data_IF_219334965504
#
_entry.id   IF_219334965504
#
_cell.length_a   1.000
_cell.length_b   1.000
_cell.length_c   1.000
_cell.angle_alpha   90.00
_cell.angle_beta   90.00
_cell.angle_gamma   90.00
#
_symmetry.space_group_name_H-M   'P 1'
#
loop_
_entity.id
_entity.type
_entity.pdbx_description
1 polymer ?
#
# COMPACT_ATOMS: atom_id res chain seq x y z
N UNK A 1 -23.97 -17.56 -1.04
CA UNK A 1 -23.55 -17.08 -1.85
C UNK A 1 -23.39 -15.57 -2.26
N UNK A 2 -21.36 -15.57 -2.54
CA UNK A 2 -20.79 -14.14 -1.99
C UNK A 2 -19.78 -14.06 -3.33
N UNK A 3 -19.47 -14.87 -3.40
CA UNK A 3 -18.35 -15.57 -3.91
C UNK A 3 -18.94 -16.22 -5.33
N UNK A 4 -18.57 -16.13 -6.14
CA UNK A 4 -19.05 -17.31 -7.49
C UNK A 4 -17.61 -18.35 -7.99
N UNK A 5 -17.85 -19.52 -8.21
CA UNK A 5 -16.41 -20.34 -8.65
C UNK A 5 -15.29 -19.70 -9.80
N UNK A 6 -16.24 -18.60 -10.33
CA UNK A 6 -14.86 -17.50 -10.94
C UNK A 6 -14.35 -16.81 -10.63
N UNK A 7 -14.75 -16.26 -9.49
CA UNK A 7 -13.83 -15.01 -8.33
C UNK A 7 -13.63 -15.62 -7.26
N UNK A 8 -13.14 -16.48 -7.08
CA UNK A 8 -12.57 -17.03 -5.45
C UNK A 8 -11.28 -16.76 -5.84
N UNK A 9 -10.72 -17.24 -6.59
CA UNK A 9 -9.02 -17.19 -7.01
C UNK A 9 -8.48 -15.47 -7.10
N UNK A 10 -9.82 -14.99 -7.50
CA UNK A 10 -9.53 -13.37 -7.43
C UNK A 10 -9.46 -12.65 -6.40
N UNK A 11 -10.70 -12.92 -5.91
CA UNK A 11 -10.57 -12.36 -4.28
C UNK A 11 -9.94 -12.44 -3.64
N UNK A 12 -8.98 -13.87 -3.41
CA UNK A 12 -8.05 -14.23 -2.73
C UNK A 12 -6.75 -13.47 -3.04
N UNK A 13 -6.55 -13.52 -4.48
CA UNK A 13 -5.53 -12.62 -4.79
C UNK A 13 -5.28 -11.26 -4.34
N UNK A 14 -6.42 -10.86 -4.39
CA UNK A 14 -6.98 -9.11 -4.87
C UNK A 14 -6.20 -8.83 -3.15
N UNK A 15 -7.16 -9.55 -2.31
CA UNK A 15 -6.60 -8.84 -1.06
C UNK A 15 -5.74 -9.15 -0.31
N UNK A 16 -4.95 -10.34 -0.75
CA UNK A 16 -3.63 -10.29 -0.38
C UNK A 16 -2.17 -9.08 -1.10
N UNK A 17 -2.99 -9.16 -2.69
CA UNK A 17 -2.11 -7.55 -3.47
C UNK A 17 -2.38 -6.54 -2.46
N UNK A 18 -3.24 -6.38 -2.34
CA UNK A 18 -3.89 -4.64 -1.81
C UNK A 18 -3.39 -5.10 -0.69
N UNK A 19 -2.56 -5.65 0.10
CA UNK A 19 -2.02 -5.68 1.33
C UNK A 19 -3.06 -5.92 2.59
N UNK A 20 -4.26 -6.24 2.45
CA UNK A 20 -5.27 -6.35 3.29
C UNK A 20 -4.71 -7.56 4.69
N UNK A 21 -4.34 -8.78 3.84
CA UNK A 21 -4.07 -10.00 4.52
C UNK A 21 -3.07 -10.56 4.35
N UNK A 22 -2.13 -10.98 5.39
CA UNK A 22 -0.61 -11.64 4.71
C UNK A 22 -0.66 -13.46 4.86
N UNK A 23 0.11 -13.96 4.68
CA UNK A 23 0.11 -15.70 4.60
C UNK A 23 0.95 -15.54 5.66
N UNK A 24 0.43 -16.32 6.70
CA UNK A 24 1.69 -17.39 7.80
C UNK A 24 1.23 -18.59 8.19
N UNK A 25 2.07 -19.46 7.36
CA UNK A 25 1.96 -20.41 7.25
C UNK A 25 0.46 -20.66 6.07
N UNK A 26 -0.24 -21.75 6.42
CA UNK A 26 -1.63 -22.39 6.12
C UNK A 26 -2.80 -21.05 6.50
N UNK A 27 -2.40 -19.87 7.58
CA UNK A 27 -3.56 -19.08 7.48
C UNK A 27 -3.37 -17.64 7.28
N UNK A 28 -4.60 -17.24 6.92
CA UNK A 28 -4.31 -15.88 6.38
C UNK A 28 -5.15 -14.85 7.63
N UNK A 29 -3.71 -14.08 8.00
CA UNK A 29 -4.10 -13.35 8.96
C UNK A 29 -4.19 -11.93 8.50
N UNK A 30 -5.21 -10.93 8.93
CA UNK A 30 -5.18 -10.21 9.02
C UNK A 30 -4.55 -8.92 8.64
N UNK A 31 -3.98 -7.97 8.24
CA UNK A 31 -3.24 -6.66 8.59
C UNK A 31 -3.98 -5.73 9.52
N UNK A 32 -3.54 -4.65 9.54
CA UNK A 32 -3.97 -3.27 10.09
C UNK A 32 -5.02 -2.90 9.29
N UNK A 33 -4.26 -2.40 8.20
CA UNK A 33 -5.10 -1.50 7.37
C UNK A 33 -6.57 -2.73 6.67
N UNK A 34 -7.00 -4.22 7.09
CA UNK A 34 -8.25 -4.27 7.02
C UNK A 34 -8.82 -4.44 7.71
N UNK A 35 -8.14 -3.94 8.93
CA UNK A 35 -9.34 -3.84 10.40
C UNK A 35 -9.97 -1.96 9.82
N UNK A 36 -8.76 -1.70 9.98
CA UNK A 36 -8.97 -0.08 9.44
C UNK A 36 -10.32 -0.09 8.61
N UNK A 37 -9.70 -0.29 7.44
CA UNK A 37 -10.86 -0.35 5.95
C UNK A 37 -12.38 -1.00 6.37
N UNK A 38 -12.18 -1.87 7.21
CA UNK A 38 -13.05 -3.00 7.80
C UNK A 38 -14.37 -2.24 8.52
N UNK A 39 -13.96 -1.63 9.39
CA UNK A 39 -14.76 -0.91 10.28
C UNK A 39 -15.29 0.31 9.72
N UNK A 40 -14.06 0.83 8.70
CA UNK A 40 -14.81 2.11 8.63
C UNK A 40 -15.90 1.87 7.77
N UNK A 41 -15.94 1.19 7.15
CA UNK A 41 -16.84 0.91 5.84
C UNK A 41 -18.32 -0.05 6.82
N UNK A 42 -18.10 -0.31 7.94
CA UNK A 42 -19.10 -1.27 8.61
C UNK A 42 -19.91 0.41 9.63
N UNK A 43 -19.18 1.00 9.99
CA UNK A 43 -19.46 2.16 10.67
C UNK A 43 -20.29 3.26 9.86
N UNK A 44 -19.82 3.05 8.71
CA UNK A 44 -20.52 4.70 7.06
C UNK A 44 -21.23 3.50 6.19
N UNK A 45 -20.74 2.44 6.11
CA UNK A 45 -21.59 1.44 5.07
C UNK A 45 -22.29 0.25 5.03
N UNK A 46 -22.77 0.63 6.85
CA UNK A 46 -22.96 -0.83 7.04
C UNK A 46 -23.96 -1.93 6.23
N UNK A 47 -25.08 -1.36 5.94
CA UNK A 47 -26.07 -1.73 5.27
C UNK A 47 -25.72 -2.37 3.51
N UNK A 48 -24.59 -1.36 2.86
CA UNK A 48 -23.92 -1.58 2.04
C UNK A 48 -23.16 -3.38 1.85
N UNK A 49 -22.56 -3.31 3.07
CA UNK A 49 -21.19 -4.27 3.20
C UNK A 49 -21.89 -5.44 4.18
N UNK A 50 -23.06 -5.70 4.46
CA UNK A 50 -23.36 -6.90 5.25
C UNK A 50 -23.76 -7.76 4.31
N UNK A 51 -23.66 -9.01 5.49
CA UNK A 51 -23.17 -10.15 4.39
C UNK A 51 -24.71 -10.63 3.62
N UNK A 52 -25.60 -10.59 4.07
CA UNK A 52 -27.32 -10.47 3.27
C UNK A 52 -27.55 -9.87 2.44
N UNK A 53 -26.80 -8.23 2.40
CA UNK A 53 -27.19 -7.49 1.13
C UNK A 53 -26.40 -7.98 -0.23
N UNK A 54 -25.04 -8.57 -0.05
CA UNK A 54 -24.00 -8.45 -0.81
C UNK A 54 -24.53 -9.94 -1.49
N UNK A 55 -25.21 -11.10 -0.35
CA UNK A 55 -25.91 -12.05 -1.42
C UNK A 55 -27.15 -11.63 -1.85
N UNK A 56 -27.98 -11.13 -1.60
CA UNK A 56 -29.16 -10.61 -1.86
C UNK A 56 -29.04 -10.10 -3.41
N UNK A 57 -27.83 -9.15 -3.54
CA UNK A 57 -27.04 -8.29 -4.91
C UNK A 57 -26.87 -9.25 -6.01
N UNK A 58 -26.24 -10.17 -5.75
CA UNK A 58 -26.14 -12.02 -6.77
C UNK A 58 -27.24 -12.20 -7.05
N UNK A 59 -28.02 -12.16 -6.58
CA UNK A 59 -29.50 -12.99 -7.01
C UNK A 59 -30.36 -11.74 -8.29
N UNK A 60 -30.24 -10.58 -7.16
CA UNK A 60 -30.97 -9.76 -8.51
C UNK A 60 -29.78 -9.33 -9.50
N UNK A 61 -28.78 -9.62 -10.01
CA UNK A 61 -27.84 -9.56 -11.24
C UNK A 61 -28.64 -10.56 -11.51
N UNK A 62 -28.82 -11.81 -10.96
CA UNK A 62 -29.46 -13.36 -11.95
C UNK A 62 -30.80 -12.97 -12.77
N UNK A 63 -31.39 -12.47 -11.48
CA UNK A 63 -32.79 -11.52 -11.92
C UNK A 63 -32.81 -10.69 -12.97
N UNK A 64 -32.03 -10.17 -13.16
CA UNK A 64 -31.16 -8.65 -14.63
C UNK A 64 -31.28 -9.16 -15.54
N UNK A 65 -30.31 -10.61 -15.43
CA UNK A 65 -30.18 -11.17 -16.78
C UNK A 65 -31.13 -12.10 -17.24
N UNK A 66 -32.03 -12.68 -16.48
CA UNK A 66 -33.00 -13.90 -17.23
C UNK A 66 -34.34 -12.53 -17.44
N UNK A 67 -34.05 -10.81 -16.94
CA UNK A 67 -34.95 -10.11 -17.53
C UNK A 67 -36.14 -9.27 -17.04
N UNK A 68 -36.34 -10.35 -15.20
CA UNK A 68 -37.05 -10.09 -14.44
C UNK A 68 -36.79 -9.07 -13.19
N UNK A 69 -35.96 -8.52 -14.03
CA UNK A 69 -36.06 -6.94 -13.10
C UNK A 69 -34.63 -5.78 -13.70
N UNK A 70 -35.41 -4.53 -13.67
CA UNK A 70 -35.33 -3.28 -14.58
C UNK A 70 -33.80 -2.92 -13.93
N UNK A 71 -32.60 -3.19 -14.59
CA UNK A 71 -31.35 -2.81 -14.54
C UNK A 71 -31.31 -1.57 -13.91
N UNK A 72 -31.81 -0.51 -14.41
CA UNK A 72 -32.08 1.01 -14.28
C UNK A 72 -32.47 1.19 -13.05
N UNK A 73 -33.74 1.02 -13.13
CA UNK A 73 -34.87 0.91 -11.40
C UNK A 73 -33.71 0.59 -10.71
N UNK A 74 -33.10 -0.41 -10.61
CA UNK A 74 -32.12 -1.47 -9.29
C UNK A 74 -31.11 -0.43 -9.10
N UNK A 75 -30.40 -0.12 -10.66
CA UNK A 75 -29.18 1.16 -10.23
C UNK A 75 -29.56 2.59 -9.60
N UNK A 76 -30.60 3.24 -9.85
CA UNK A 76 -31.30 4.09 -9.21
C UNK A 76 -31.63 4.08 -7.55
N UNK A 77 -32.11 2.64 -7.61
CA UNK A 77 -32.69 2.38 -6.04
C UNK A 77 -31.35 2.10 -5.29
N UNK A 78 -30.10 1.38 -5.78
CA UNK A 78 -29.22 1.20 -5.42
C UNK A 78 -28.52 2.87 -4.99
N UNK A 79 -27.86 3.29 -5.90
CA UNK A 79 -27.30 4.69 -5.93
C UNK A 79 -28.20 6.16 -4.84
N UNK A 80 -29.42 6.14 -5.31
CA UNK A 80 -30.28 7.36 -4.92
C UNK A 80 -30.52 6.78 -3.69
N UNK A 81 -31.12 5.64 -3.70
CA UNK A 81 -31.47 5.87 -2.07
C UNK A 81 -32.88 5.08 -2.89
N UNK A 82 -33.73 4.20 -1.52
CA UNK A 82 -35.04 3.90 -1.45
C UNK A 82 -35.80 4.28 0.18
N UNK A 83 -37.16 3.53 0.19
CA UNK A 83 -37.86 3.33 1.67
C UNK A 83 -36.62 2.56 2.58
N UNK A 84 -36.21 1.44 1.87
CA UNK A 84 -34.78 0.44 2.74
C UNK A 84 -33.62 0.93 3.10
N UNK A 85 -33.53 1.36 2.19
CA UNK A 85 -31.55 1.88 1.83
C UNK A 85 -31.92 3.38 1.65
N UNK A 86 -30.64 4.03 2.52
CA UNK A 86 -30.45 5.33 2.11
C UNK A 86 -29.81 5.66 1.05
N UNK A 87 -28.83 4.93 0.73
CA UNK A 87 -28.65 4.71 -0.88
C UNK A 87 -26.93 5.36 -0.83
N UNK A 88 -26.19 4.93 -2.14
CA UNK A 88 -24.66 4.90 -2.12
C UNK A 88 -24.52 6.71 -2.06
N UNK A 89 -25.28 7.57 -2.86
CA UNK A 89 -25.06 9.09 -2.98
C UNK A 89 -24.94 9.75 -1.49
N UNK A 90 -26.22 9.67 -0.88
CA UNK A 90 -26.07 9.96 0.20
C UNK A 90 -24.99 9.62 1.33
N UNK A 91 -25.08 8.30 1.61
CA UNK A 91 -24.03 7.51 1.96
C UNK A 91 -22.57 8.31 1.88
N UNK A 92 -22.17 8.56 0.93
CA UNK A 92 -20.69 8.99 0.41
C UNK A 92 -20.85 10.56 0.60
N UNK A 93 -21.96 11.30 0.51
CA UNK A 93 -21.91 12.72 0.89
C UNK A 93 -21.82 13.25 2.28
N UNK A 94 -22.37 12.32 3.30
CA UNK A 94 -22.23 12.20 4.60
C UNK A 94 -20.71 12.39 5.26
N UNK A 95 -19.74 11.65 4.33
CA UNK A 95 -18.48 11.33 5.09
C UNK A 95 -17.52 11.99 4.72
N UNK A 96 -18.13 12.81 3.65
CA UNK A 96 -17.01 14.02 3.55
C UNK A 96 -16.99 14.95 4.76
N UNK A 97 -18.14 15.44 5.30
CA UNK A 97 -18.39 16.51 6.53
C UNK A 97 -18.02 15.70 7.19
N UNK A 98 -17.56 14.65 7.46
CA UNK A 98 -16.81 13.69 9.11
C UNK A 98 -15.28 14.50 9.40
N UNK A 99 -14.74 14.54 10.38
CA UNK A 99 -13.51 14.95 10.88
C UNK A 99 -12.56 13.59 10.60
N UNK A 100 -11.87 13.62 9.39
CA UNK A 100 -10.78 12.18 8.97
C UNK A 100 -10.30 11.65 10.68
N UNK A 101 -9.90 12.64 11.18
CA UNK A 101 -9.08 12.67 12.25
C UNK A 101 -10.23 11.21 12.84
N UNK A 102 -11.37 11.55 13.18
CA UNK A 102 -12.48 11.08 14.19
C UNK A 102 -12.17 9.56 13.73
N UNK A 103 -12.99 9.71 12.27
CA UNK A 103 -12.77 8.80 11.76
C UNK A 103 -11.39 7.31 11.97
N UNK A 104 -10.15 7.98 11.82
CA UNK A 104 -9.07 7.15 12.36
C UNK A 104 -8.77 7.32 13.69
N UNK A 105 -9.42 7.07 14.35
CA UNK A 105 -9.86 7.14 15.62
C UNK A 105 -9.96 6.28 16.87
N UNK A 106 -9.71 5.57 16.97
CA UNK A 106 -10.82 4.42 18.14
C UNK A 106 -10.16 4.51 19.91
N UNK A 107 -11.17 4.22 20.84
CA UNK A 107 -10.48 4.46 21.99
C UNK A 107 -10.54 3.08 22.35
N UNK A 108 -9.34 2.18 22.51
CA UNK A 108 -9.01 0.89 23.14
C UNK A 108 -9.45 0.74 24.45
N UNK A 109 -9.32 1.70 25.61
CA UNK A 109 -9.99 2.23 26.67
C UNK A 109 -9.96 3.76 27.02
N UNK A 110 -10.28 4.06 28.43
CA UNK A 110 -10.22 5.73 28.63
C UNK A 110 -9.30 6.21 28.02
N UNK A 111 -8.05 6.05 27.99
CA UNK A 111 -6.96 6.40 28.31
C UNK A 111 -5.84 6.48 27.07
N UNK A 112 -5.85 5.30 26.45
CA UNK A 112 -5.59 4.82 25.04
C UNK A 112 -6.56 5.14 23.99
N UNK A 113 -5.73 5.77 22.52
CA UNK A 113 -6.67 5.84 21.61
C UNK A 113 -5.64 5.07 20.36
N UNK A 114 -6.08 3.91 19.61
CA UNK A 114 -5.49 3.37 18.57
C UNK A 114 -5.66 4.49 17.72
N UNK A 115 -4.80 5.06 16.68
CA UNK A 115 -5.11 5.90 15.72
C UNK A 115 -4.39 5.31 14.26
N UNK A 116 -4.84 5.40 13.39
CA UNK A 116 -4.13 5.13 11.67
C UNK A 116 -3.70 5.97 11.17
N UNK A 117 -2.76 6.08 10.95
CA UNK A 117 -1.93 7.59 10.08
C UNK A 117 -1.28 7.02 9.07
N UNK A 118 -0.79 7.76 7.71
CA UNK A 118 -0.14 7.40 6.75
C UNK A 118 1.25 6.85 7.21
N UNK A 119 1.74 6.29 8.34
CA UNK A 119 2.63 5.42 8.34
C UNK A 119 2.19 4.66 9.13
N UNK A 120 0.91 4.36 9.30
CA UNK A 120 0.50 2.75 10.19
C UNK A 120 0.22 3.18 11.16
N UNK A 121 -0.40 2.16 12.16
CA UNK A 121 -1.19 2.47 13.08
C UNK A 121 -0.51 3.03 14.77
N UNK A 122 -0.60 3.24 15.25
CA UNK A 122 0.13 3.83 16.37
C UNK A 122 -1.01 3.89 17.61
N UNK A 123 -0.29 4.35 19.06
CA UNK A 123 -1.62 4.30 20.05
C UNK A 123 -1.53 5.76 20.75
N UNK A 124 -2.32 6.61 20.99
CA UNK A 124 -2.11 8.14 21.35
C UNK A 124 -2.54 7.94 22.89
N UNK A 125 -1.90 8.29 23.75
CA UNK A 125 -2.27 8.75 25.31
C UNK A 125 -1.81 10.15 25.74
N UNK A 126 -2.70 10.45 26.45
CA UNK A 126 -2.35 12.45 27.47
C UNK A 126 -1.55 11.60 28.63
N UNK A 127 -0.89 12.42 28.76
CA UNK A 127 0.10 12.27 29.85
C UNK A 127 0.73 13.63 30.32
N UNK A 128 1.42 13.58 31.48
CA UNK A 128 1.89 14.96 32.25
C UNK A 128 3.28 15.51 30.93
N UNK A 129 3.26 16.67 30.83
CA UNK A 129 4.36 17.01 29.21
C UNK A 129 5.63 16.64 30.30
N UNK A 130 6.06 16.58 31.74
CA UNK A 130 7.25 16.30 32.29
C UNK A 130 7.94 14.77 31.68
N UNK A 131 6.69 13.89 31.33
CA UNK A 131 6.71 12.24 30.84
C UNK A 131 8.05 12.29 30.19
N UNK A 132 9.02 12.06 29.93
CA UNK A 132 9.73 11.45 28.84
C UNK A 132 9.01 10.69 27.86
N UNK A 133 8.72 11.04 26.26
CA UNK A 133 8.20 10.72 25.43
C UNK A 133 6.68 11.66 25.03
N UNK A 134 6.41 12.45 26.32
CA UNK A 134 5.33 13.06 25.87
C UNK A 134 5.51 14.72 25.22
N UNK A 135 4.88 14.95 24.03
CA UNK A 135 4.68 16.42 23.86
C UNK A 135 4.76 17.59 24.69
N UNK A 136 4.41 18.89 24.49
CA UNK A 136 4.48 20.12 25.27
C UNK A 136 3.17 20.02 25.82
N UNK A 137 2.10 19.67 25.20
CA UNK A 137 0.74 19.24 25.64
C UNK A 137 0.53 17.90 26.63
N UNK A 138 1.62 17.22 26.55
CA UNK A 138 1.15 16.18 27.54
C UNK A 138 0.80 14.56 26.35
N UNK A 139 1.07 15.05 24.92
CA UNK A 139 0.14 13.95 24.24
C UNK A 139 1.70 13.55 24.18
N UNK A 140 1.36 11.47 23.87
CA UNK A 140 2.85 10.39 24.37
C UNK A 140 2.10 10.15 22.55
N UNK A 141 3.01 9.62 21.96
CA UNK A 141 2.42 8.44 20.68
C UNK A 141 3.61 7.17 21.20
N UNK A 142 2.76 6.02 21.06
CA UNK A 142 3.12 4.55 21.15
C UNK A 142 3.41 3.74 19.71
N UNK A 143 4.42 3.72 19.96
CA UNK A 143 4.40 2.73 18.18
C UNK A 143 4.05 1.19 18.18
N UNK A 144 3.35 0.78 17.71
CA UNK A 144 2.83 -0.50 17.57
C UNK A 144 3.74 -1.97 16.89
N UNK A 145 4.26 -2.69 17.34
CA UNK A 145 5.31 -3.27 17.55
C UNK A 145 5.22 -3.64 15.70
N UNK A 146 5.90 -4.03 14.58
CA UNK A 146 5.60 -4.92 13.80
C UNK A 146 5.21 -6.21 13.55
N UNK A 147 4.21 -6.23 13.06
CA UNK A 147 3.75 -8.24 13.12
C UNK A 147 3.23 -8.52 14.28
N UNK A 148 3.02 -7.43 15.21
CA UNK A 148 1.32 -7.72 16.30
C UNK A 148 0.27 -7.14 15.79
N UNK A 149 -0.65 -8.35 15.31
CA UNK A 149 -2.37 -8.70 14.88
C UNK A 149 -3.05 -7.62 15.38
N UNK A 150 -3.89 -7.06 14.78
CA UNK A 150 -5.07 -5.85 15.23
C UNK A 150 -6.04 -6.92 16.44
N UNK A 151 -5.64 -8.28 16.62
CA UNK A 151 -6.53 -9.78 17.35
C UNK A 151 -5.91 -9.31 18.81
N UNK A 152 -4.59 -9.17 18.56
CA UNK A 152 -3.17 -9.15 19.87
C UNK A 152 -3.31 -8.18 20.34
N UNK A 153 -4.25 -6.85 20.17
CA UNK A 153 -3.87 -5.78 20.73
C UNK A 153 -5.02 -5.44 21.71
N UNK A 154 -5.28 -6.26 22.63
CA UNK A 154 -6.15 -5.88 23.40
C UNK A 154 -5.64 -4.76 24.50
N UNK A 155 -6.65 -4.32 25.62
CA UNK A 155 -6.79 -3.14 25.89
C UNK A 155 -5.40 -3.09 27.28
N UNK A 156 -5.37 -4.63 27.57
CA UNK A 156 -4.01 -4.83 28.64
C UNK A 156 -2.67 -5.23 27.86
N UNK A 157 -2.53 -5.60 26.42
CA UNK A 157 -1.30 -5.35 25.66
C UNK A 157 -1.21 -4.17 25.29
N UNK A 158 -2.35 -2.56 24.97
CA UNK A 158 -2.10 -1.71 24.58
C UNK A 158 -1.47 -0.85 25.67
N UNK A 159 -2.23 -0.97 26.82
CA UNK A 159 -1.48 -0.94 28.34
C UNK A 159 -0.29 -1.29 28.70
N UNK A 160 0.00 -2.76 28.63
CA UNK A 160 1.46 -3.26 28.08
C UNK A 160 2.76 -2.21 27.85
N UNK A 161 2.25 -2.00 26.24
CA UNK A 161 3.05 -0.83 25.36
C UNK A 161 2.78 0.43 25.86
N UNK A 162 2.47 0.98 26.41
CA UNK A 162 2.31 2.43 27.31
C UNK A 162 3.10 2.50 28.52
N UNK A 163 3.15 1.32 29.45
CA UNK A 163 4.06 0.93 30.50
C UNK A 163 5.66 0.71 30.29
N UNK A 164 5.77 0.03 28.47
CA UNK A 164 6.97 -0.06 28.40
C UNK A 164 8.05 1.43 28.20
N UNK A 165 9.32 0.68 28.83
CA UNK A 165 9.88 1.45 29.05
C UNK A 165 10.14 2.61 27.45
N UNK A 166 10.17 3.92 27.50
CA UNK A 166 10.38 5.19 26.14
C UNK A 166 11.99 4.92 25.92
N UNK A 167 11.92 4.33 24.59
CA UNK A 167 13.75 4.44 24.47
C UNK A 167 13.72 6.40 24.11
N UNK A 168 14.40 6.67 24.80
CA UNK A 168 14.61 7.93 25.12
C UNK A 168 16.03 8.62 24.15
N UNK A 169 15.55 9.81 23.44
CA UNK A 169 16.07 10.55 22.62
C UNK A 169 17.97 10.22 23.28
N UNK A 170 18.88 9.52 22.67
CA UNK A 170 20.42 9.32 23.35
C UNK A 170 21.33 10.07 22.20
N UNK A 171 23.09 10.71 22.55
CA UNK A 171 24.01 11.00 21.95
C UNK A 171 25.11 9.24 21.95
N UNK A 172 24.48 8.48 20.70
CA UNK A 172 25.38 7.37 21.00
C UNK A 172 27.44 7.47 20.73
N UNK A 173 27.24 9.11 20.33
CA UNK A 173 28.52 8.99 20.09
C UNK A 173 29.03 10.36 18.99
N UNK A 174 30.27 10.15 18.40
CA UNK A 174 30.84 11.14 17.39
C UNK A 174 30.77 10.34 16.21
N UNK A 175 30.51 10.29 15.16
CA UNK A 175 30.75 9.81 13.88
C UNK A 175 32.39 10.19 13.31
N UNK A 176 33.16 9.25 13.31
CA UNK A 176 34.75 9.30 12.74
C UNK A 176 35.48 10.01 11.94
N UNK A 177 33.93 9.78 11.02
CA UNK A 177 34.23 11.06 9.28
C UNK A 177 33.61 12.04 9.35
N UNK A 178 32.84 12.22 9.71
CA UNK A 178 32.27 13.69 9.76
C UNK A 178 32.85 14.70 11.62
N UNK A 179 32.75 14.21 12.28
CA UNK A 179 33.30 14.43 13.76
C UNK A 179 31.92 14.99 14.47
N UNK A 180 30.50 15.10 13.38
CA UNK A 180 28.93 15.25 13.89
C UNK A 180 28.58 14.04 15.26
N UNK A 181 27.89 14.77 15.82
CA UNK A 181 26.64 13.54 16.80
C UNK A 181 26.24 12.56 16.56
N UNK A 182 26.30 11.59 16.56
CA UNK A 182 25.14 10.51 16.07
C UNK A 182 24.18 10.56 17.44
N UNK A 183 22.75 10.10 16.94
CA UNK A 183 21.74 10.38 17.17
C UNK A 183 20.74 9.19 17.50
N UNK A 184 20.03 8.57 18.27
CA UNK A 184 19.37 7.63 18.38
C UNK A 184 18.00 8.47 18.67
N UNK A 185 16.60 8.20 18.04
CA UNK A 185 15.42 8.63 18.44
C UNK A 185 14.83 7.68 18.08
N UNK A 186 13.24 7.99 18.73
CA UNK A 186 12.27 6.93 18.48
C UNK A 186 11.46 7.84 17.74
N UNK A 187 11.18 7.27 16.63
CA UNK A 187 10.17 8.32 15.88
C UNK A 187 8.79 7.61 15.43
N UNK A 188 8.21 8.44 14.54
CA UNK A 188 7.03 7.93 14.05
C UNK A 188 6.99 6.64 12.95
N UNK A 189 8.01 6.18 12.36
CA UNK A 189 8.38 4.93 11.91
C UNK A 189 9.30 3.91 12.89
N UNK A 190 9.19 4.42 13.67
CA UNK A 190 9.93 3.17 14.91
C UNK A 190 11.81 3.87 15.12
N UNK A 191 12.37 3.18 16.05
CA UNK A 191 13.49 3.56 16.35
C UNK A 191 14.37 3.84 14.89
N UNK A 192 15.43 5.21 14.88
CA UNK A 192 16.10 5.28 14.18
C UNK A 192 17.53 6.13 14.43
N UNK A 193 18.70 5.91 14.22
CA UNK A 193 19.96 6.97 14.30
C UNK A 193 20.07 7.55 13.15
N UNK A 194 20.58 8.82 13.57
CA UNK A 194 20.98 9.85 12.41
C UNK A 194 22.14 10.60 12.87
N UNK A 195 22.83 11.66 12.08
CA UNK A 195 23.60 12.00 11.72
C UNK A 195 23.25 13.42 12.28
N UNK A 196 23.59 14.57 13.44
CA UNK A 196 23.24 15.40 13.51
C UNK A 196 24.13 16.54 13.14
N UNK A 197 23.94 16.65 11.33
CA UNK A 197 24.76 17.48 10.79
C UNK A 197 24.25 18.92 10.56
N UNK A 198 24.15 20.13 10.79
CA UNK A 198 23.47 21.20 10.73
C UNK A 198 23.45 21.51 9.15
N UNK A 199 24.75 21.17 8.49
CA UNK A 199 25.05 21.79 7.52
C UNK A 199 24.20 20.93 6.53
N UNK A 200 23.90 19.55 6.33
CA UNK A 200 23.20 18.38 5.82
C UNK A 200 21.90 19.26 5.10
N UNK A 201 21.56 19.19 4.14
CA UNK A 201 20.04 20.00 4.08
C UNK A 201 19.01 18.93 4.15
N UNK A 202 19.49 17.15 4.18
CA UNK A 202 18.80 16.69 4.53
C UNK A 202 19.40 15.88 5.53
N UNK A 203 19.41 15.20 7.17
CA UNK A 203 19.93 14.64 7.81
C UNK A 203 19.99 12.47 7.42
N UNK A 204 21.51 12.31 7.30
CA UNK A 204 21.52 11.08 7.19
C UNK A 204 20.87 10.59 8.08
N UNK A 205 19.99 9.08 7.94
CA UNK A 205 18.91 8.61 8.94
C UNK A 205 19.11 7.29 8.38
N UNK A 206 19.33 6.40 9.39
CA UNK A 206 18.94 4.80 9.31
C UNK A 206 18.22 4.28 10.21
N UNK A 207 16.94 3.14 9.70
CA UNK A 207 16.27 2.92 10.57
C UNK A 207 16.76 1.45 11.53
N UNK A 208 16.09 1.74 12.65
CA UNK A 208 16.79 0.07 13.04
C UNK A 208 15.86 -1.15 12.78
N UNK A 209 16.73 -2.24 12.59
CA UNK A 209 16.59 -3.27 12.21
C UNK A 209 15.74 -4.14 13.43
N UNK A 210 14.49 -5.13 13.08
CA UNK A 210 13.19 -5.21 14.21
C UNK A 210 13.96 -6.40 14.96
N UNK A 211 15.17 -7.21 14.24
CA UNK A 211 16.20 -7.58 15.42
C UNK A 211 16.39 -6.62 16.66
N UNK A 212 16.56 -6.22 16.44
CA UNK A 212 17.57 -5.43 17.41
C UNK A 212 16.81 -4.18 18.43
N UNK A 213 17.16 -4.26 19.46
CA UNK A 213 17.16 -3.81 21.08
C UNK A 213 17.16 -1.94 20.85
N UNK A 214 16.02 -1.39 20.86
CA UNK A 214 16.35 0.03 20.78
C UNK A 214 17.22 0.61 22.45
N UNK A 215 16.56 -0.31 23.19
CA UNK A 215 17.50 0.23 24.66
C UNK A 215 18.99 0.47 24.36
N UNK A 216 19.43 -0.55 23.68
CA UNK A 216 20.62 -1.01 24.04
C UNK A 216 21.62 -1.06 22.82
N UNK A 217 21.68 0.24 22.14
CA UNK A 217 21.92 0.26 20.97
C UNK A 217 23.16 0.77 21.16
N UNK A 218 24.37 0.38 20.28
CA UNK A 218 25.98 1.16 20.79
C UNK A 218 26.01 1.82 19.17
N UNK A 219 27.21 2.61 19.13
CA UNK A 219 27.93 3.71 18.33
C UNK A 219 28.06 2.99 17.18
N UNK A 220 29.03 1.83 17.39
CA UNK A 220 29.50 0.58 15.81
C UNK A 220 27.97 0.05 15.36
N UNK A 221 27.49 -0.30 16.06
CA UNK A 221 25.83 -0.49 15.14
C UNK A 221 25.35 0.41 14.73
N UNK A 222 25.24 1.71 14.92
CA UNK A 222 24.88 2.51 14.73
C UNK A 222 25.41 3.20 13.44
N UNK A 223 27.07 3.23 13.26
CA UNK A 223 27.82 3.70 12.25
C UNK A 223 27.41 2.21 10.95
N UNK A 224 27.16 0.95 11.77
CA UNK A 224 27.12 0.54 10.75
C UNK A 224 25.81 0.77 9.70
N UNK A 225 25.05 0.71 10.22
CA UNK A 225 23.30 1.03 9.89
C UNK A 225 23.17 2.13 8.93
N UNK A 226 23.91 3.17 9.32
CA UNK A 226 24.20 4.74 8.58
C UNK A 226 25.18 4.24 6.99
N UNK A 227 25.63 3.20 7.46
CA UNK A 227 26.68 3.07 6.23
C UNK A 227 25.96 2.89 4.99
N UNK A 228 24.72 2.44 5.64
CA UNK A 228 23.58 1.93 4.73
C UNK A 228 23.20 2.95 3.63
N UNK A 229 22.65 2.35 2.37
CA UNK A 229 22.97 1.57 0.97
C UNK A 229 24.13 0.83 0.77
N UNK A 230 24.54 -0.38 1.34
CA UNK A 230 25.79 -1.05 1.22
C UNK A 230 26.15 -1.65 -0.47
N UNK A 231 27.10 -1.20 -1.23
CA UNK A 231 27.27 -1.48 -2.77
C UNK A 231 27.84 -2.93 -2.31
N UNK A 232 27.30 -3.69 -3.13
CA UNK A 232 27.64 -5.17 -3.23
C UNK A 232 28.67 -5.40 -4.23
N UNK A 233 28.57 -4.57 -5.50
CA UNK A 233 29.46 -4.69 -7.13
C UNK A 233 28.60 -4.17 -7.55
N UNK A 234 29.20 -4.39 -8.80
CA UNK A 234 28.79 -3.92 -10.11
C UNK A 234 28.23 -4.80 -11.27
N UNK A 235 26.95 -5.11 -11.59
CA UNK A 235 26.59 -6.19 -12.30
C UNK A 235 27.52 -6.44 -13.88
N UNK A 236 28.32 -7.67 -14.29
CA UNK A 236 29.23 -7.57 -15.59
C UNK A 236 28.22 -7.90 -16.71
N UNK A 237 27.21 -7.61 -16.38
CA UNK A 237 25.94 -7.65 -17.68
C UNK A 237 25.20 -6.16 -18.07
N UNK A 238 25.01 -5.92 -17.00
CA UNK A 238 23.93 -4.84 -17.15
C UNK A 238 24.61 -3.46 -16.66
N UNK A 239 26.30 -3.33 -16.22
CA UNK A 239 27.04 -2.72 -15.90
C UNK A 239 26.30 -1.43 -14.48
N UNK A 240 25.34 -2.21 -14.28
CA UNK A 240 24.44 -1.35 -12.82
C UNK A 240 24.99 -1.39 -11.86
N UNK A 241 25.03 -0.96 -10.47
CA UNK A 241 25.15 -1.04 -9.00
C UNK A 241 24.58 -1.97 -8.56
N UNK A 242 24.83 -2.90 -8.00
CA UNK A 242 23.53 -3.77 -7.44
C UNK A 242 24.26 -3.26 -5.55
N UNK A 243 23.14 -2.70 -4.92
CA UNK A 243 22.95 -2.42 -3.46
C UNK A 243 22.18 -3.20 -2.31
N UNK A 244 22.88 -3.00 -1.15
CA UNK A 244 21.83 -4.00 -0.23
C UNK A 244 21.29 -2.72 0.80
N UNK A 245 20.11 -2.74 1.06
CA UNK A 245 19.36 -1.92 1.95
C UNK A 245 18.51 -2.43 2.84
N UNK A 246 18.39 -1.98 3.75
CA UNK A 246 17.18 -2.45 4.61
C UNK A 246 15.47 -1.09 4.31
N UNK A 247 14.72 -1.39 4.01
CA UNK A 247 13.17 -0.50 3.95
C UNK A 247 12.13 -1.20 4.79
N UNK A 248 11.25 -0.67 4.76
CA UNK A 248 9.58 -0.53 5.28
C UNK A 248 9.36 -2.40 5.32
N UNK A 249 9.38 -2.42 3.96
CA UNK A 249 9.05 -4.43 3.77
C UNK A 249 10.46 -5.06 4.37
N UNK A 250 11.33 -4.82 4.77
CA UNK A 250 12.15 -5.48 5.17
C UNK A 250 13.95 -5.71 4.25
N UNK A 251 14.84 -6.07 4.49
CA UNK A 251 16.20 -6.09 3.87
C UNK A 251 15.95 -6.08 2.31
N UNK A 252 16.54 -5.90 1.12
CA UNK A 252 16.34 -6.28 0.04
C UNK A 252 17.79 -5.50 -0.93
N UNK A 253 17.44 -6.39 -2.24
CA UNK A 253 18.74 -5.66 -3.22
C UNK A 253 17.92 -4.57 -4.21
N UNK A 254 19.07 -3.51 -4.61
CA UNK A 254 18.51 -2.79 -6.02
C UNK A 254 19.41 -2.82 -6.97
N UNK A 255 18.98 -2.80 -7.97
CA UNK A 255 19.59 -3.28 -9.49
C UNK A 255 19.27 -2.10 -10.67
N UNK A 256 19.56 -0.82 -10.29
CA UNK A 256 18.64 0.61 -11.15
C UNK A 256 17.70 0.45 -11.14
N UNK A 257 16.43 0.00 -11.49
CA UNK A 257 15.53 0.00 -11.23
C UNK A 257 14.53 -1.55 -10.55
N UNK A 258 15.30 -2.41 -10.91
CA UNK A 258 14.94 -4.01 -10.31
C UNK A 258 15.35 -3.80 -8.46
N UNK A 259 14.07 -4.81 -8.07
CA UNK A 259 14.30 -4.76 -6.47
C UNK A 259 14.04 -6.33 -6.39
N UNK A 260 14.84 -6.78 -5.22
CA UNK A 260 14.45 -8.28 -5.01
C UNK A 260 14.78 -7.97 -3.51
N UNK A 261 13.86 -9.17 -2.41
CA UNK A 261 13.63 -9.61 -1.17
C UNK A 261 14.88 -10.01 -0.96
N UNK A 262 15.37 -10.14 0.64
CA UNK A 262 16.34 -10.63 0.97
C UNK A 262 15.45 -11.65 2.15
N UNK A 263 16.15 -12.76 2.55
CA UNK A 263 15.54 -13.41 3.42
C UNK A 263 15.49 -12.75 5.34
N UNK A 264 16.62 -12.49 5.40
CA UNK A 264 16.89 -11.79 6.44
C UNK A 264 17.79 -10.79 6.70
N UNK A 265 17.75 -10.40 7.54
CA UNK A 265 18.37 -8.40 7.89
C UNK A 265 20.45 -8.57 8.08
N UNK A 266 20.78 -10.10 7.95
CA UNK A 266 22.13 -10.74 8.20
C UNK A 266 22.31 -10.23 6.78
N UNK A 267 21.76 -10.67 5.88
CA UNK A 267 22.06 -11.10 4.10
C UNK A 267 22.64 -9.57 3.97
N UNK A 268 22.09 -8.59 4.11
CA UNK A 268 22.49 -6.91 4.14
C UNK A 268 23.83 -7.02 4.04
N UNK A 269 24.35 -7.36 5.10
CA UNK A 269 25.98 -7.54 4.89
C UNK A 269 26.93 -8.61 4.85
N UNK A 270 26.14 -10.00 5.17
CA UNK A 270 26.76 -10.99 4.42
C UNK A 270 26.65 -11.23 2.90
N UNK A 271 25.67 -10.41 2.10
CA UNK A 271 25.80 -11.14 0.50
C UNK A 271 26.95 -10.62 0.21
N UNK A 272 27.12 -11.45 -1.34
CA UNK A 272 28.19 -11.44 -2.39
C UNK A 272 27.39 -11.01 -3.45
N UNK A 273 28.13 -10.63 -4.46
CA UNK A 273 27.75 -10.40 -5.77
C UNK A 273 27.41 -11.43 -6.57
N UNK A 274 27.93 -12.95 -6.50
CA UNK A 274 27.37 -13.80 -6.79
C UNK A 274 26.25 -14.32 -6.47
N UNK A 275 25.70 -14.18 -5.44
CA UNK A 275 24.57 -14.64 -4.49
C UNK A 275 23.43 -13.52 -4.93
N UNK A 276 23.63 -12.31 -5.36
CA UNK A 276 22.93 -11.52 -5.69
C UNK A 276 22.40 -11.20 -7.18
N UNK A 277 23.44 -11.65 -7.65
CA UNK A 277 22.61 -12.58 -9.43
C UNK A 277 22.39 -13.09 -8.97
N UNK A 278 22.55 -14.38 -8.75
CA UNK A 278 21.72 -15.98 -8.50
C UNK A 278 20.23 -15.24 -7.95
N UNK A 279 20.44 -14.04 -7.32
CA UNK A 279 18.77 -14.35 -6.61
C UNK A 279 18.09 -13.00 -8.20
N UNK A 280 19.03 -12.07 -8.96
CA UNK A 280 18.45 -11.97 -9.53
C UNK A 280 18.09 -12.80 -11.41
N UNK A 281 18.63 -13.34 -11.11
CA UNK A 281 18.07 -14.64 -12.17
C UNK A 281 17.48 -15.47 -11.96
N UNK A 282 16.27 -15.47 -10.66
CA UNK A 282 15.20 -15.87 -10.22
C UNK A 282 14.03 -15.05 -10.85
N UNK A 283 13.31 -15.68 -11.46
CA UNK A 283 11.47 -15.05 -11.80
C UNK A 283 11.49 -14.28 -10.48
N UNK A 284 10.94 -13.26 -10.66
CA UNK A 284 10.50 -12.51 -9.94
C UNK A 284 8.66 -12.59 -9.61
N UNK A 285 9.34 -12.88 -8.10
CA UNK A 285 7.95 -13.27 -7.32
C UNK A 285 7.02 -12.38 -6.74
N UNK A 286 5.96 -12.31 -7.75
CA UNK A 286 5.05 -11.15 -7.94
C UNK A 286 5.57 -10.01 -8.58
N UNK A 287 5.88 -10.19 -9.65
CA UNK A 287 6.25 -9.58 -10.84
C UNK A 287 4.72 -9.22 -11.37
N UNK A 288 3.82 -8.66 -10.77
CA UNK A 288 2.95 -7.98 -12.39
C UNK A 288 2.82 -8.57 -13.14
N UNK A 289 2.15 -9.70 -13.81
CA UNK A 289 2.15 -10.50 -14.94
C UNK A 289 3.26 -9.23 -15.89
N UNK A 290 4.52 -9.82 -16.14
CA UNK A 290 4.91 -9.24 -17.39
C UNK A 290 3.71 -8.95 -18.71
N UNK A 291 3.26 -8.01 -19.11
CA UNK A 291 2.34 -7.64 -20.30
C UNK A 291 1.74 -9.37 -20.90
N UNK A 292 1.04 -9.85 -20.56
CA UNK A 292 0.51 -10.94 -21.05
C UNK A 292 1.20 -11.41 -22.49
N UNK A 293 1.81 -12.38 -22.60
CA UNK A 293 2.49 -12.51 -24.16
C UNK A 293 0.97 -13.56 -24.85
N UNK A 294 0.69 -12.38 -25.32
CA UNK A 294 -0.35 -12.14 -26.60
C UNK A 294 -1.77 -13.94 -26.26
N UNK A 295 -2.53 -14.11 -25.73
CA UNK A 295 -3.02 -15.60 -25.78
C UNK A 295 -3.29 -15.71 -28.03
N UNK A 296 -3.56 -14.85 -28.52
CA UNK A 296 -3.82 -15.33 -29.73
C UNK A 296 -3.72 -14.04 -30.58
N UNK A 297 -3.38 -14.01 -31.84
CA UNK A 297 -3.18 -12.96 -32.70
C UNK A 297 -4.06 -13.13 -33.96
N UNK A 298 -5.21 -11.72 -34.06
CA UNK A 298 -5.62 -11.84 -34.90
C UNK A 298 -5.58 -11.21 -36.24
N UNK A 299 -4.73 -10.70 -36.66
CA UNK A 299 -3.46 -9.59 -37.53
C UNK A 299 -4.19 -8.61 -37.80
N UNK A 300 -4.11 -7.50 -38.62
CA UNK A 300 -4.53 -6.41 -38.52
C UNK A 300 -5.92 -5.59 -38.73
N UNK A 301 -5.95 -4.84 -38.09
CA UNK A 301 -7.82 -4.40 -38.26
C UNK A 301 -7.59 -3.46 -39.02
N UNK A 302 -8.80 -3.78 -40.05
CA UNK A 302 -9.15 -2.64 -41.25
C UNK A 302 -9.48 -1.17 -41.37
N UNK A 303 -9.80 -0.78 -40.56
CA UNK A 303 -10.42 0.56 -39.46
C UNK A 303 -8.96 1.17 -38.96
N UNK A 304 -8.22 0.55 -38.05
CA UNK A 304 -6.79 1.18 -37.46
C UNK A 304 -5.75 0.64 -37.64
N UNK A 305 -5.22 -0.13 -38.73
CA UNK A 305 -4.24 -0.89 -38.83
C UNK A 305 -3.23 -1.08 -37.66
N UNK A 306 -4.25 -1.64 -36.49
CA UNK A 306 -3.55 -1.73 -35.17
C UNK A 306 -3.28 -3.37 -35.13
N UNK A 307 -2.10 -3.48 -34.76
CA UNK A 307 -2.03 -5.30 -34.24
C UNK A 307 -3.28 -5.82 -33.25
N UNK A 308 -4.31 -6.69 -33.59
CA UNK A 308 -5.62 -6.87 -32.88
C UNK A 308 -4.74 -8.29 -32.25
N UNK A 309 -4.41 -8.18 -30.84
CA UNK A 309 -4.14 -9.32 -30.06
C UNK A 309 -5.16 -9.56 -28.65
N UNK A 310 -5.13 -10.71 -28.49
CA UNK A 310 -5.98 -10.86 -26.90
C UNK A 310 -4.38 -10.92 -25.98
N UNK A 311 -5.26 -10.29 -24.69
CA UNK A 311 -4.32 -9.96 -23.75
C UNK A 311 -4.29 -10.20 -22.54
N UNK A 312 -4.39 -11.09 -21.69
CA UNK A 312 -4.39 -10.97 -20.20
C UNK A 312 -4.58 -10.28 -19.39
N UNK A 313 -5.34 -9.62 -18.50
CA UNK A 313 -4.87 -7.75 -17.86
C UNK A 313 -5.52 -8.37 -16.14
N UNK A 314 -5.40 -7.02 -15.84
CA UNK A 314 -6.14 -7.08 -14.13
C UNK A 314 -7.18 -7.25 -14.53
N UNK A 315 -8.12 -7.22 -15.27
CA UNK A 315 -9.54 -7.37 -15.09
C UNK A 315 -10.03 -8.21 -16.15
N UNK A 316 -9.04 -9.34 -16.16
CA UNK A 316 -9.75 -10.75 -17.04
C UNK A 316 -9.33 -10.19 -18.21
N UNK A 317 -9.43 -11.29 -19.61
CA UNK A 317 -9.06 -11.19 -20.80
C UNK A 317 -9.61 -9.89 -21.55
N UNK A 318 -8.81 -9.58 -22.57
CA UNK A 318 -9.04 -8.13 -23.23
C UNK A 318 -8.19 -8.30 -24.88
N UNK A 319 -9.07 -7.30 -25.71
CA UNK A 319 -8.57 -7.32 -27.33
C UNK A 319 -7.84 -5.93 -27.38
N UNK A 320 -6.80 -5.82 -28.03
CA UNK A 320 -5.83 -5.00 -27.92
C UNK A 320 -5.50 -4.49 -29.51
N UNK A 321 -5.95 -3.59 -30.11
CA UNK A 321 -5.14 -3.15 -31.48
C UNK A 321 -3.77 -1.94 -31.36
N UNK A 322 -3.22 -2.29 -29.97
CA UNK A 322 -2.20 -1.60 -29.79
C UNK A 322 -2.64 0.15 -29.30
N UNK A 323 -3.65 0.69 -29.74
CA UNK A 323 -4.19 1.96 -29.18
C UNK A 323 -5.09 1.75 -27.95
N UNK A 324 -6.10 1.04 -28.64
CA UNK A 324 -7.48 0.49 -27.45
C UNK A 324 -7.34 -0.70 -26.97
N UNK A 325 -8.00 -0.70 -25.61
CA UNK A 325 -8.12 -2.10 -25.30
C UNK A 325 -9.76 -2.41 -24.59
N UNK A 326 -10.34 -3.51 -25.35
CA UNK A 326 -11.48 -3.75 -25.49
C UNK A 326 -11.48 -5.28 -24.22
N UNK A 327 -12.03 -5.03 -23.07
CA UNK A 327 -12.47 -6.37 -22.30
C UNK A 327 -13.52 -7.16 -23.08
N UNK A 328 -13.20 -8.73 -23.06
CA UNK A 328 -13.48 -9.31 -23.38
C UNK A 328 -14.82 -9.91 -22.61
N UNK A 329 -16.18 -9.98 -23.08
CA UNK A 329 -17.23 -10.38 -21.73
C UNK A 329 -16.77 -11.37 -21.45
N UNK A 330 -17.53 -12.12 -20.63
CA UNK A 330 -17.21 -13.49 -20.18
C UNK A 330 -18.30 -14.57 -20.78
N UNK A 331 -19.23 -14.16 -21.49
CA UNK A 331 -19.80 -15.18 -22.28
C UNK A 331 -19.24 -15.58 -23.64
N UNK A 332 -18.31 -14.39 -24.39
CA UNK A 332 -17.34 -14.94 -25.33
C UNK A 332 -16.46 -15.77 -25.49
N UNK A 333 -16.52 -17.15 -26.24
CA UNK A 333 -15.15 -18.42 -25.54
C UNK A 333 -14.12 -18.01 -26.01
N UNK A 334 -12.59 -17.37 -25.72
CA UNK A 334 -11.52 -16.95 -26.28
C UNK A 334 -11.05 -17.86 -26.94
N UNK A 335 -11.01 -19.11 -27.10
CA UNK A 335 -10.33 -20.29 -28.08
C UNK A 335 -11.74 -20.64 -29.10
N UNK A 336 -12.71 -20.12 -29.34
CA UNK A 336 -13.62 -20.27 -30.32
C UNK A 336 -13.95 -18.83 -31.07
N UNK A 337 -13.11 -17.53 -30.44
CA UNK A 337 -13.48 -16.11 -30.49
C UNK A 337 -12.88 -16.04 -32.18
N UNK A 338 -13.36 -15.31 -33.32
CA UNK A 338 -12.82 -14.94 -34.33
C UNK A 338 -12.25 -13.52 -34.56
N UNK A 339 -11.78 -13.35 -35.93
CA UNK A 339 -11.27 -11.79 -36.31
C UNK A 339 -12.05 -10.84 -36.03
N UNK A 340 -13.55 -11.43 -36.57
CA UNK A 340 -14.49 -10.02 -37.06
C UNK A 340 -15.29 -9.75 -35.63
N UNK A 341 -15.43 -10.48 -34.57
CA UNK A 341 -16.19 -10.69 -33.20
C UNK A 341 -14.79 -9.51 -32.33
N UNK A 342 -13.58 -9.72 -32.66
CA UNK A 342 -12.23 -9.20 -32.00
C UNK A 342 -12.36 -7.57 -32.30
N UNK A 343 -12.70 -7.28 -33.39
CA UNK A 343 -12.22 -5.87 -34.50
C UNK A 343 -14.24 -5.33 -34.02
N UNK A 344 -15.22 -5.99 -33.75
CA UNK A 344 -15.94 -5.05 -33.28
C UNK A 344 -16.02 -5.22 -31.70
N UNK A 345 -15.57 -5.79 -30.94
CA UNK A 345 -15.31 -5.09 -29.76
C UNK A 345 -14.24 -3.85 -29.81
N UNK A 346 -13.29 -3.99 -30.68
CA UNK A 346 -12.60 -2.26 -30.53
C UNK A 346 -13.59 -1.54 -31.13
N UNK A 347 -14.35 -1.69 -32.04
CA UNK A 347 -15.32 -0.84 -32.34
C UNK A 347 -16.10 0.21 -31.40
N UNK A 348 -16.98 -0.98 -30.43
CA UNK A 348 -17.72 -0.55 -29.49
C UNK A 348 -17.28 -0.03 -28.47
N UNK A 349 -15.46 -0.57 -27.96
CA UNK A 349 -14.75 0.49 -27.03
C UNK A 349 -14.61 1.89 -27.21
N UNK A 350 -14.21 2.35 -28.87
CA UNK A 350 -13.74 3.22 -29.56
C UNK A 350 -14.81 4.46 -29.61
N UNK A 351 -16.46 3.47 -29.80
CA UNK A 351 -17.23 4.57 -30.00
C UNK A 351 -17.61 4.68 -28.72
N UNK A 352 -17.54 4.17 -27.60
CA UNK A 352 -17.71 4.48 -26.72
C UNK A 352 -16.97 5.84 -25.70
N UNK A 353 -15.70 5.22 -26.08
CA UNK A 353 -14.95 6.46 -25.56
C UNK A 353 -14.45 8.14 -26.63
N UNK A 354 -15.63 7.83 -27.84
CA UNK A 354 -15.69 8.82 -28.76
C UNK A 354 -14.06 8.83 -29.67
N UNK A 355 -13.24 7.52 -30.15
CA UNK A 355 -12.18 7.80 -30.25
C UNK A 355 -12.30 7.36 -32.20
N UNK A 356 -11.50 8.30 -32.55
CA UNK A 356 -11.03 7.50 -34.54
C UNK A 356 -10.51 6.72 -34.15
N UNK A 357 -10.46 5.44 -35.38
CA UNK A 357 -10.06 4.65 -35.40
C UNK A 357 -8.13 4.79 -35.48
N UNK A 358 -7.25 3.64 -34.86
CA UNK A 358 -5.94 4.40 -34.32
C UNK A 358 -5.36 5.31 -33.70
N UNK A 359 -6.43 6.74 -32.82
CA UNK A 359 -6.43 7.42 -31.94
C UNK A 359 -6.17 6.51 -30.46
N UNK A 360 -5.03 6.76 -29.79
CA UNK A 360 -4.86 6.45 -28.49
C UNK A 360 -5.68 7.07 -27.60
N UNK A 361 -6.66 7.04 -26.38
CA UNK A 361 -6.92 7.77 -25.36
C UNK A 361 -5.91 8.74 -24.45
N UNK A 362 -6.32 9.61 -24.54
CA UNK A 362 -5.73 10.97 -24.22
C UNK A 362 -4.92 10.23 -22.55
N UNK A 363 -3.54 10.54 -22.05
CA UNK A 363 -3.02 10.23 -20.97
C UNK A 363 -3.26 11.03 -20.14
N UNK A 364 -4.22 10.70 -18.91
CA UNK A 364 -4.72 11.64 -18.04
C UNK A 364 -3.29 11.78 -16.74
N UNK A 365 -2.40 12.69 -17.52
CA UNK A 365 -1.74 12.98 -16.64
C UNK A 365 -1.96 13.32 -15.07
N UNK A 366 -1.78 12.83 -14.19
CA UNK A 366 -2.02 13.43 -13.04
C UNK A 366 -1.58 14.74 -12.40
N UNK A 367 -1.64 15.96 -12.65
CA UNK A 367 -1.86 16.99 -11.89
C UNK A 367 -0.81 17.28 -10.93
N UNK A 368 0.87 17.00 -10.89
CA UNK A 368 1.30 17.29 -10.07
C UNK A 368 1.07 18.58 -8.65
N UNK A 369 0.37 17.94 -7.88
CA UNK A 369 -0.07 18.74 -6.81
C UNK A 369 1.41 19.47 -6.24
N UNK A 370 1.72 20.98 -6.49
CA UNK A 370 2.26 21.55 -5.52
C UNK A 370 2.56 20.80 -4.60
N UNK A 371 3.60 21.19 -4.03
CA UNK A 371 4.07 20.03 -2.16
C UNK A 371 3.62 21.60 -1.45
N UNK A 372 3.21 21.57 -0.10
CA UNK A 372 2.53 22.94 0.85
C UNK A 372 3.94 23.30 0.80
N UNK A 373 4.06 25.06 0.81
CA UNK A 373 5.27 25.51 1.17
C UNK A 373 5.62 25.31 2.91
N UNK A 374 6.26 24.90 3.44
CA UNK A 374 6.87 24.99 4.72
C UNK A 374 6.89 26.23 5.00
N UNK A 375 5.79 26.67 5.98
CA UNK A 375 5.84 27.69 6.75
C UNK A 375 6.81 27.19 7.84
N UNK A 376 8.02 27.46 7.91
CA UNK A 376 9.22 27.65 9.07
C UNK A 376 8.71 28.77 10.17
N UNK A 377 7.85 28.59 11.14
CA UNK A 377 7.77 29.23 12.58
C UNK A 377 8.73 29.84 12.86
N UNK A 378 9.41 30.66 12.47
CA UNK A 378 10.61 31.37 13.46
C UNK A 378 10.40 31.39 14.61
N UNK A 379 11.69 30.97 15.53
CA UNK A 379 11.45 30.52 16.75
C UNK A 379 11.79 31.93 17.62
N UNK A 380 11.42 32.23 18.50
CA UNK A 380 11.20 32.84 19.42
C UNK A 380 12.81 33.06 20.19
N UNK A 381 13.51 33.96 20.12
CA UNK A 381 14.27 34.36 20.74
C UNK A 381 14.32 34.55 22.11
N UNK A 382 14.90 34.04 23.16
CA UNK A 382 15.19 33.62 24.46
C UNK A 382 15.73 34.76 24.82
N UNK A 383 15.22 35.99 25.42
CA UNK A 383 16.10 36.52 26.38
C UNK A 383 16.64 36.13 27.74
N UNK A 384 17.58 36.44 28.34
CA UNK A 384 18.43 35.98 29.23
C UNK A 384 17.60 37.45 30.11
N UNK A 385 17.41 36.85 31.28
CA UNK A 385 17.40 37.74 32.81
C UNK A 385 18.82 37.10 33.52
#
# INVERSE_FOLDING_TARGET
GIGRPSTYANIMSTILNKGYVTKRGQALVPEWIAFTVTRFLEENFGKLIDYEFTAAMEEDLDRIADGELNYLEWLKHFYFGGEDIDGLLHTATHILDQDPKAINSIAISDEITLRTGQYGPYLEIYTDPSTPGADENGRRIVNIPEGLAPDELTPAKAQELVDAPVAVDRVLGLDPASGNEILFKDGRFGPYVMINDEKAAKPKTASLFKSMDPLNIDLDTALMLLSLPRVVGIDPETENQVTAQNGKFGPYLKKGTDSRSLTSEDEIFSITLEQALAIYALPKYGARRTAATPLREFGEDPESKGAVTIKTGQFGPYVTDTFVNATVPSDDNIEDMTAERAFELLAIRREKLGLEPGQAPAKTSRSKKAAPARTVKRGTTRKKK
#
